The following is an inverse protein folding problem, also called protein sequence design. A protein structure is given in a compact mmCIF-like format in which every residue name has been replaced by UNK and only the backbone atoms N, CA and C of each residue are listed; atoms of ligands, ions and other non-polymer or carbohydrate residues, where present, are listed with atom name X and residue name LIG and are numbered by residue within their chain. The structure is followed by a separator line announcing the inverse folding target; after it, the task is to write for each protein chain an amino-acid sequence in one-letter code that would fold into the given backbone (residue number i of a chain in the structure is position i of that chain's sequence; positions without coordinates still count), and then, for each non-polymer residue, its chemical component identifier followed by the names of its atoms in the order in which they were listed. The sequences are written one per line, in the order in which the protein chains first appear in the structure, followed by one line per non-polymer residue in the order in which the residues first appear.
data_IF_306334094590
#
_entry.id   IF_306334094590
#
_cell.length_a   1.000
_cell.length_b   1.000
_cell.length_c   1.000
_cell.angle_alpha   90.00
_cell.angle_beta   90.00
_cell.angle_gamma   90.00
#
_symmetry.space_group_name_H-M   'P 1'
#
loop_
_entity.id
_entity.type
_entity.pdbx_description
1 polymer ?
#
# COMPACT_ATOMS: atom_id res chain seq x y z
N UNK A 1 31.93 -6.70 -8.64
CA UNK A 1 32.08 -7.32 -10.06
C UNK A 1 31.19 -8.45 -10.46
N UNK A 2 30.77 -8.00 -11.28
CA UNK A 2 29.93 -8.14 -12.52
C UNK A 2 29.30 -6.97 -13.07
N UNK A 3 29.87 -5.96 -13.38
CA UNK A 3 28.73 -4.71 -14.38
C UNK A 3 28.98 -5.11 -16.09
N UNK A 4 28.15 -6.33 -16.38
CA UNK A 4 27.74 -6.34 -17.49
C UNK A 4 26.30 -6.16 -18.14
N UNK A 5 26.24 -4.65 -17.60
CA UNK A 5 25.43 -4.31 -18.50
C UNK A 5 24.89 -4.62 -19.85
N UNK A 6 23.41 -6.10 -19.67
CA UNK A 6 23.17 -5.90 -20.84
C UNK A 6 22.13 -5.31 -21.44
N UNK A 7 22.74 -4.19 -22.22
CA UNK A 7 22.36 -3.15 -23.13
C UNK A 7 21.65 -3.66 -24.02
N UNK A 8 20.32 -2.80 -24.48
CA UNK A 8 18.91 -3.00 -25.02
C UNK A 8 19.18 -1.87 -25.27
N UNK A 9 19.74 -1.72 -27.08
CA UNK A 9 19.76 -0.15 -27.78
C UNK A 9 18.21 -0.42 -28.48
N UNK A 10 17.67 1.12 -28.94
CA UNK A 10 17.23 1.82 -29.46
C UNK A 10 17.55 1.86 -31.04
N UNK A 11 16.99 1.14 -31.79
CA UNK A 11 17.12 0.71 -33.62
C UNK A 11 16.56 1.46 -34.58
N UNK A 12 15.02 1.53 -33.69
CA UNK A 12 14.28 2.48 -34.72
C UNK A 12 13.09 2.68 -33.59
N UNK A 13 12.83 4.28 -33.98
CA UNK A 13 11.22 5.26 -33.47
C UNK A 13 10.66 5.48 -34.26
N UNK A 14 9.21 5.13 -34.30
CA UNK A 14 8.30 5.58 -35.20
C UNK A 14 7.04 6.50 -34.30
N UNK A 15 7.27 7.58 -34.69
CA UNK A 15 5.92 8.58 -34.19
C UNK A 15 4.81 8.53 -34.82
N UNK A 16 3.67 8.38 -34.46
CA UNK A 16 2.14 8.82 -35.09
C UNK A 16 1.89 10.05 -34.73
N UNK A 17 1.34 10.82 -35.53
CA UNK A 17 0.47 11.88 -35.46
C UNK A 17 -0.61 12.12 -34.47
N UNK A 18 -0.64 11.09 -34.25
CA UNK A 18 -1.82 10.97 -32.93
C UNK A 18 -1.30 10.87 -31.12
N UNK A 19 0.19 10.79 -30.98
CA UNK A 19 0.48 10.97 -30.14
C UNK A 19 1.70 9.67 -29.35
N UNK A 20 1.52 8.23 -30.07
CA UNK A 20 1.56 7.63 -29.75
C UNK A 20 2.97 7.21 -30.41
N UNK A 21 3.79 6.33 -30.06
CA UNK A 21 5.37 6.18 -30.52
C UNK A 21 5.80 4.63 -30.23
N UNK A 22 6.21 4.27 -30.99
CA UNK A 22 6.66 2.68 -31.13
C UNK A 22 8.60 2.78 -31.09
N UNK A 23 8.74 1.99 -30.29
CA UNK A 23 10.29 1.38 -29.89
C UNK A 23 10.58 0.20 -30.72
N UNK A 24 11.43 0.44 -30.98
CA UNK A 24 12.01 -1.24 -31.69
C UNK A 24 13.62 -1.35 -31.00
N UNK A 25 13.91 -1.80 -29.88
CA UNK A 25 15.10 -2.51 -29.10
C UNK A 25 15.89 -3.72 -29.48
N UNK A 26 17.15 -3.65 -29.44
CA UNK A 26 17.96 -4.82 -30.08
C UNK A 26 18.59 -4.54 -28.98
N UNK A 27 19.42 -6.16 -28.54
CA UNK A 27 20.78 -6.34 -27.64
C UNK A 27 21.27 -7.79 -27.61
N UNK A 28 22.31 -8.04 -27.55
CA UNK A 28 22.70 -9.64 -27.11
C UNK A 28 23.30 -10.05 -25.83
N UNK A 29 23.09 -10.93 -25.79
CA UNK A 29 23.53 -11.20 -24.14
C UNK A 29 23.82 -12.71 -25.03
N UNK A 30 25.01 -12.88 -23.86
CA UNK A 30 26.22 -13.81 -24.07
C UNK A 30 25.95 -15.03 -22.71
N UNK A 31 25.46 -16.38 -22.90
CA UNK A 31 25.30 -17.24 -22.08
C UNK A 31 23.80 -17.01 -21.29
N UNK A 32 23.55 -16.99 -20.07
CA UNK A 32 22.48 -16.68 -19.58
C UNK A 32 22.07 -15.35 -18.57
N UNK A 33 21.23 -14.76 -18.32
CA UNK A 33 21.29 -13.22 -18.33
C UNK A 33 19.83 -12.71 -18.40
N UNK A 34 19.63 -11.31 -17.88
CA UNK A 34 18.45 -10.32 -18.23
C UNK A 34 18.83 -9.49 -18.75
N UNK A 35 17.91 -9.02 -19.35
CA UNK A 35 17.57 -7.68 -20.00
C UNK A 35 16.91 -6.47 -19.22
N UNK A 36 16.91 -5.61 -18.11
CA UNK A 36 16.05 -4.22 -17.44
C UNK A 36 15.70 -3.33 -18.40
N UNK A 37 14.36 -3.23 -18.41
CA UNK A 37 13.17 -1.79 -18.72
C UNK A 37 12.87 -0.87 -17.67
N UNK A 38 13.20 0.02 -17.23
CA UNK A 38 12.73 1.07 -16.61
C UNK A 38 11.00 1.72 -17.07
N UNK A 39 9.87 1.81 -16.27
CA UNK A 39 8.97 2.24 -17.16
C UNK A 39 8.48 3.04 -15.51
N UNK A 40 7.52 3.80 -15.93
CA UNK A 40 6.74 4.76 -14.36
C UNK A 40 5.66 3.27 -14.65
N UNK A 41 5.15 3.68 -13.46
CA UNK A 41 3.75 3.12 -13.00
C UNK A 41 2.88 3.31 -14.00
N UNK A 42 2.35 4.38 -14.43
CA UNK A 42 1.24 5.02 -15.21
C UNK A 42 1.68 4.59 -16.98
N UNK A 43 3.02 4.55 -16.96
CA UNK A 43 3.20 3.73 -18.53
C UNK A 43 2.86 1.88 -18.59
N UNK A 44 3.18 1.11 -17.03
CA UNK A 44 3.19 -0.31 -17.03
C UNK A 44 1.83 -0.79 -17.56
N UNK A 45 0.66 -0.63 -17.75
CA UNK A 45 -0.19 -1.15 -18.04
C UNK A 45 -0.75 -1.20 -19.73
N UNK A 46 0.38 -0.06 -20.55
CA UNK A 46 0.53 0.13 -21.60
C UNK A 46 1.39 -0.85 -22.20
N UNK A 47 2.47 -1.09 -21.52
CA UNK A 47 3.71 -1.90 -21.61
C UNK A 47 2.98 -2.93 -21.54
N UNK A 48 2.38 -3.50 -20.89
CA UNK A 48 2.26 -5.16 -20.20
C UNK A 48 0.81 -5.10 -22.07
N UNK A 49 0.19 -4.28 -22.27
CA UNK A 49 -0.64 -4.68 -23.02
C UNK A 49 0.14 -4.30 -24.81
N UNK A 50 1.25 -3.97 -25.11
CA UNK A 50 1.81 -3.39 -26.38
C UNK A 50 3.08 -3.95 -26.22
N UNK A 51 3.74 -4.98 -25.18
CA UNK A 51 5.18 -5.55 -24.90
C UNK A 51 5.25 -6.68 -26.01
N UNK A 52 5.98 -6.82 -27.23
CA UNK A 52 6.60 -7.83 -27.95
C UNK A 52 7.98 -8.11 -27.84
N UNK A 53 8.37 -9.48 -27.13
CA UNK A 53 9.93 -10.09 -26.95
C UNK A 53 9.71 -11.30 -27.98
N UNK A 54 11.10 -11.18 -29.04
CA UNK A 54 11.73 -11.93 -29.32
C UNK A 54 13.09 -12.05 -29.54
N UNK A 55 13.25 -13.87 -29.51
CA UNK A 55 14.67 -14.28 -29.81
C UNK A 55 14.64 -14.28 -30.58
N UNK A 56 16.03 -13.93 -31.53
CA UNK A 56 16.42 -14.13 -33.05
C UNK A 56 17.51 -14.67 -32.77
N UNK A 57 18.29 -15.11 -31.58
CA UNK A 57 19.17 -16.68 -31.49
C UNK A 57 18.59 -17.56 -31.96
N UNK A 58 19.39 -18.78 -32.53
CA UNK A 58 19.02 -19.78 -33.60
C UNK A 58 18.67 -20.99 -32.48
N UNK A 59 19.32 -20.96 -31.33
CA UNK A 59 19.72 -21.92 -29.73
C UNK A 59 19.26 -21.24 -28.76
N UNK A 60 19.05 -20.36 -28.49
CA UNK A 60 18.89 -19.71 -27.26
C UNK A 60 17.09 -19.75 -27.53
N UNK A 61 16.34 -18.70 -25.99
CA UNK A 61 14.79 -19.03 -25.90
C UNK A 61 14.63 -17.86 -24.43
N UNK A 62 13.68 -17.53 -24.57
CA UNK A 62 13.01 -15.83 -23.53
C UNK A 62 12.23 -17.39 -22.30
N UNK A 63 12.74 -16.89 -21.26
CA UNK A 63 12.41 -18.30 -20.15
C UNK A 63 11.38 -17.40 -18.81
N UNK A 64 11.16 -16.09 -19.18
CA UNK A 64 10.41 -15.12 -18.28
C UNK A 64 10.55 -14.08 -18.35
N UNK A 65 9.24 -13.25 -18.22
CA UNK A 65 9.31 -11.81 -18.55
C UNK A 65 8.60 -12.06 -17.04
N UNK A 66 9.36 -10.66 -16.20
CA UNK A 66 9.33 -10.10 -14.95
C UNK A 66 8.86 -9.07 -14.44
N UNK A 67 7.96 -8.42 -14.17
CA UNK A 67 7.73 -6.96 -13.46
C UNK A 67 7.31 -6.74 -11.96
N UNK A 68 8.07 -5.79 -11.19
CA UNK A 68 7.03 -5.61 -10.06
C UNK A 68 6.20 -4.57 -10.17
N UNK A 69 5.02 -5.69 -9.57
CA UNK A 69 3.90 -5.01 -10.03
C UNK A 69 3.39 -4.10 -8.57
N UNK A 70 3.29 -2.69 -9.16
CA UNK A 70 2.84 -1.71 -8.40
C UNK A 70 1.55 -1.80 -7.99
N UNK A 71 1.43 -2.48 -7.02
CA UNK A 71 -0.55 -2.44 -6.31
C UNK A 71 -0.54 -0.34 -6.08
N UNK A 72 -1.54 -0.08 -6.58
CA UNK A 72 -2.61 1.61 -6.29
C UNK A 72 -2.66 0.91 -4.91
N UNK A 73 -2.49 2.44 -4.08
CA UNK A 73 -2.46 2.19 -2.64
C UNK A 73 -4.06 2.06 -2.34
N UNK A 74 -4.88 2.34 -3.05
CA UNK A 74 -6.45 2.22 -3.10
C UNK A 74 -6.66 0.99 -2.91
N UNK A 75 -6.21 -0.20 -3.89
CA UNK A 75 -5.99 -1.66 -3.96
C UNK A 75 -5.35 -2.46 -2.70
N UNK A 76 -3.99 -1.82 -2.74
CA UNK A 76 -3.48 -2.02 -1.13
C UNK A 76 -4.14 -1.74 0.07
N UNK A 77 -5.13 -0.64 0.00
CA UNK A 77 -6.11 -0.47 0.78
C UNK A 77 -6.87 -1.54 1.06
N UNK A 78 -7.63 -1.91 0.12
CA UNK A 78 -8.34 -2.89 -0.25
C UNK A 78 -8.47 -4.15 0.11
N UNK A 79 -7.12 -4.78 -0.09
CA UNK A 79 -6.08 -5.68 0.58
C UNK A 79 -6.44 -5.53 1.99
N UNK A 80 -6.36 -4.69 2.71
CA UNK A 80 -6.46 -4.31 3.86
C UNK A 80 -8.06 -4.15 4.34
N UNK A 81 -8.80 -5.27 5.31
CA UNK A 81 -10.13 -5.17 5.33
C UNK A 81 -10.59 -3.98 6.33
N UNK A 82 -10.70 -3.08 6.48
CA UNK A 82 -11.27 -1.91 6.94
C UNK A 82 -12.01 -1.13 6.25
N UNK A 83 -13.04 -1.46 6.38
CA UNK A 83 -14.46 -0.64 5.52
C UNK A 83 -14.35 1.17 6.69
N UNK A 84 -14.94 2.01 5.86
CA UNK A 84 -14.71 3.22 6.49
C UNK A 84 -15.89 3.85 6.32
N UNK A 85 -16.72 4.07 7.08
CA UNK A 85 -18.56 4.47 6.70
C UNK A 85 -18.14 6.09 7.05
N UNK A 86 -19.14 6.94 6.57
CA UNK A 86 -19.26 8.48 6.77
C UNK A 86 -19.40 8.55 8.24
N UNK A 87 -20.32 7.35 8.93
CA UNK A 87 -20.99 7.93 10.30
C UNK A 87 -19.83 7.10 11.10
N UNK A 88 -19.70 8.05 12.32
CA UNK A 88 -18.81 6.85 13.57
C UNK A 88 -17.41 6.21 12.97
N UNK A 89 -16.83 7.17 11.75
CA UNK A 89 -15.28 6.29 11.41
C UNK A 89 -14.53 5.89 12.00
N UNK A 90 -14.14 6.92 12.66
CA UNK A 90 -13.42 6.22 14.32
C UNK A 90 -13.48 5.08 14.53
N UNK A 91 -14.65 5.21 15.25
CA UNK A 91 -15.88 3.91 15.97
C UNK A 91 -15.55 2.65 15.50
N UNK A 92 -15.23 2.96 13.69
CA UNK A 92 -15.76 1.46 13.03
C UNK A 92 -14.27 1.29 12.52
N UNK A 93 -13.30 1.95 12.55
CA UNK A 93 -11.91 1.43 12.05
C UNK A 93 -11.65 0.77 13.42
N UNK A 94 -11.65 1.63 14.68
CA UNK A 94 -10.97 1.27 15.76
C UNK A 94 -11.51 -0.27 16.52
N UNK A 95 -12.86 -0.24 16.16
CA UNK A 95 -13.42 -2.18 16.49
C UNK A 95 -13.25 -2.62 15.43
N UNK A 96 -12.61 -2.34 13.87
CA UNK A 96 -11.72 -3.38 13.20
C UNK A 96 -10.42 -3.76 13.23
N UNK A 97 -9.98 -2.94 14.34
CA UNK A 97 -8.77 -2.98 14.35
C UNK A 97 -8.01 -3.53 15.63
N UNK A 98 -9.19 -4.21 16.50
CA UNK A 98 -9.10 -4.74 17.84
C UNK A 98 -7.87 -5.55 17.64
N UNK A 99 -7.14 -5.94 18.50
CA UNK A 99 -5.92 -6.41 18.53
C UNK A 99 -4.95 -5.53 17.74
N UNK A 100 -4.90 -4.87 17.28
CA UNK A 100 -4.03 -4.21 16.40
C UNK A 100 -3.13 -3.18 17.89
N UNK A 101 -1.77 -3.06 17.69
CA UNK A 101 -0.95 -2.33 18.35
C UNK A 101 -0.63 -1.17 18.03
N UNK A 102 -1.00 -0.35 18.94
CA UNK A 102 -1.33 0.99 18.43
C UNK A 102 -0.55 2.15 19.30
N UNK A 103 -0.42 3.74 18.76
CA UNK A 103 0.66 4.47 20.12
C UNK A 103 -0.62 5.61 19.47
N UNK A 104 -1.28 5.81 20.88
CA UNK A 104 -2.41 7.07 21.21
C UNK A 104 -1.32 8.37 22.09
N UNK A 105 -1.48 9.23 21.39
CA UNK A 105 -1.32 10.60 22.23
C UNK A 105 -2.59 11.34 22.41
N UNK A 106 -2.65 11.52 23.75
CA UNK A 106 -3.76 11.93 24.95
C UNK A 106 -3.73 13.22 24.94
N UNK A 107 -4.82 14.17 25.08
CA UNK A 107 -4.59 15.85 25.30
C UNK A 107 -3.96 17.04 24.09
N UNK A 108 -4.09 18.04 24.40
CA UNK A 108 -3.93 18.92 23.81
C UNK A 108 -2.06 19.20 23.68
N UNK A 109 -1.94 19.03 22.22
CA UNK A 109 -0.35 18.99 22.11
C UNK A 109 0.36 17.81 22.63
N UNK A 110 -0.57 16.45 22.85
CA UNK A 110 0.29 14.96 22.75
C UNK A 110 0.92 14.94 23.64
N UNK A 111 1.04 15.08 25.26
CA UNK A 111 1.89 15.24 26.53
C UNK A 111 1.41 13.91 27.55
N UNK A 112 0.93 13.66 26.86
CA UNK A 112 0.52 12.02 27.68
C UNK A 112 0.40 11.04 26.37
N UNK A 113 1.23 9.97 26.05
CA UNK A 113 1.36 8.62 25.26
C UNK A 113 1.04 7.44 25.88
N UNK A 114 0.34 6.61 24.81
CA UNK A 114 0.27 5.47 25.25
C UNK A 114 0.62 4.49 24.36
N UNK A 115 1.31 3.51 24.84
CA UNK A 115 1.70 2.21 23.75
C UNK A 115 0.78 0.90 24.57
N UNK A 116 0.01 0.06 23.91
CA UNK A 116 -0.88 -0.62 23.99
C UNK A 116 -1.73 -1.19 22.65
N UNK A 117 -2.40 -2.36 23.04
CA UNK A 117 -2.99 -3.17 22.20
C UNK A 117 -4.66 -2.93 22.42
N UNK A 118 -5.50 -2.35 21.01
CA UNK A 118 -6.35 -2.08 21.02
C UNK A 118 -7.47 -3.04 21.97
N UNK A 119 -8.18 -3.01 22.49
CA UNK A 119 -9.45 -4.11 23.49
C UNK A 119 -10.99 -3.87 22.87
N UNK A 120 -11.06 -2.61 22.38
CA UNK A 120 -12.08 -2.19 22.14
C UNK A 120 -12.87 -0.72 22.15
N UNK A 121 -14.33 -0.65 22.08
CA UNK A 121 -14.76 1.04 22.92
C UNK A 121 -15.74 0.36 23.11
N UNK A 122 -16.01 0.95 24.45
CA UNK A 122 -17.21 0.97 25.50
C UNK A 122 -18.08 2.00 25.30
N UNK A 123 -18.87 2.02 25.19
CA UNK A 123 -20.02 2.90 25.35
C UNK A 123 -21.01 3.31 26.88
N UNK A 124 -20.53 4.08 27.34
CA UNK A 124 -21.28 4.49 28.62
C UNK A 124 -22.43 5.88 28.79
N UNK A 125 -24.09 5.49 28.82
CA UNK A 125 -24.58 6.47 29.24
C UNK A 125 -24.94 6.50 30.31
N UNK A 126 -25.00 8.30 30.35
CA UNK A 126 -25.22 9.64 30.99
C UNK A 126 -26.11 9.78 31.21
N UNK A 127 -27.04 10.18 32.39
CA UNK A 127 -28.62 11.12 32.38
C UNK A 127 -27.45 12.18 33.17
N UNK A 128 -27.63 13.39 32.18
CA UNK A 128 -27.69 14.98 32.92
C UNK A 128 -28.43 15.70 32.33
N UNK A 129 -29.33 16.30 33.17
CA UNK A 129 -30.58 17.34 33.22
C UNK A 129 -31.38 16.81 32.26
N UNK A 130 -32.01 15.26 32.63
CA UNK A 130 -32.88 14.93 31.74
C UNK A 130 -32.27 14.57 29.97
N UNK A 131 -31.23 14.80 29.69
CA UNK A 131 -30.76 14.15 28.55
C UNK A 131 -29.83 13.05 28.04
N UNK A 132 -30.25 12.41 27.63
CA UNK A 132 -29.58 10.86 27.48
C UNK A 132 -28.07 11.28 27.10
N UNK A 133 -26.64 11.36 27.50
CA UNK A 133 -25.76 11.34 26.79
C UNK A 133 -25.12 10.10 26.55
N UNK A 134 -24.52 9.52 25.31
CA UNK A 134 -23.79 8.52 25.25
C UNK A 134 -22.19 9.09 25.22
N UNK A 135 -21.50 8.10 25.72
CA UNK A 135 -19.86 8.89 25.97
C UNK A 135 -19.33 7.61 25.43
N UNK A 136 -18.07 7.95 24.56
CA UNK A 136 -17.45 6.06 23.96
C UNK A 136 -16.28 6.50 24.34
N UNK A 137 -15.65 5.60 25.31
CA UNK A 137 -14.39 5.14 26.10
C UNK A 137 -13.76 4.26 24.79
N UNK A 138 -12.38 4.65 24.48
CA UNK A 138 -11.39 3.33 23.46
C UNK A 138 -10.67 2.78 24.95
N UNK A 139 -11.02 1.57 25.03
CA UNK A 139 -10.26 0.32 25.82
C UNK A 139 -8.92 -0.51 25.18
N UNK A 140 -7.77 0.52 25.89
CA UNK A 140 -6.31 -0.09 25.39
C UNK A 140 -5.86 -1.15 26.71
N UNK A 141 -5.31 -2.26 26.37
CA UNK A 141 -4.27 -2.86 27.49
C UNK A 141 -2.89 -2.40 27.32
N UNK A 142 -2.20 -1.57 28.11
CA UNK A 142 -0.93 -0.76 28.54
C UNK A 142 -0.57 -2.05 27.92
N UNK A 143 1.64 -2.16 27.18
CA UNK A 143 1.69 -2.63 27.08
C UNK A 143 3.03 -2.95 28.00
N UNK A 144 3.20 -1.82 28.67
CA UNK A 144 4.69 -1.41 29.86
C UNK A 144 3.89 -2.14 31.80
N UNK A 145 2.62 -1.71 31.63
CA UNK A 145 2.21 -2.28 32.95
C UNK A 145 0.84 -3.43 32.59
N UNK A 146 0.72 -3.29 31.66
CA UNK A 146 -0.23 -4.73 31.22
C UNK A 146 -1.93 -4.19 32.02
N UNK A 147 -1.94 -3.33 32.38
CA UNK A 147 -3.29 -2.29 32.62
C UNK A 147 -3.98 -2.48 31.95
N UNK A 148 -5.71 -2.55 32.06
CA UNK A 148 -6.72 -1.41 31.38
C UNK A 148 -6.79 -0.47 31.47
N UNK A 149 -6.97 0.32 30.48
CA UNK A 149 -6.72 2.15 30.65
C UNK A 149 -8.22 1.87 29.46
N UNK A 150 -9.13 3.01 30.29
CA UNK A 150 -10.01 3.57 29.51
C UNK A 150 -10.04 5.21 29.17
N UNK A 151 -9.71 5.54 27.80
CA UNK A 151 -9.51 6.63 27.29
C UNK A 151 -10.64 7.47 26.69
N UNK A 152 -11.34 8.37 27.53
CA UNK A 152 -12.63 8.99 26.38
C UNK A 152 -12.22 9.98 25.19
N UNK A 153 -12.84 9.56 24.23
CA UNK A 153 -12.86 10.36 22.59
C UNK A 153 -14.10 10.69 22.56
N UNK A 154 -14.40 12.03 21.79
CA UNK A 154 -14.93 12.36 20.82
C UNK A 154 -15.15 12.33 19.32
N UNK A 155 -16.23 12.13 18.39
CA UNK A 155 -16.08 11.83 16.90
C UNK A 155 -16.39 13.69 16.34
#
# INVERSE_FOLDING_TARGET
MNDTNNTLNIKKIVIFKHGISYFFLNGRLKGTGTFELEFTIDEMNDILKSLFVLDTSEKGFISSISYDAALEPSQLLKNIMIDIPNVNSFTSIITQLKGARIKVKIGVGGSDEKIGIIMGIEETEQIQNDIKITDKLLVLLLEDTAKIVKIPFSE
#
